data_IF_152060390082
#
_entry.id   IF_152060390082
#
_cell.length_a   1.000
_cell.length_b   1.000
_cell.length_c   1.000
_cell.angle_alpha   90.00
_cell.angle_beta   90.00
_cell.angle_gamma   90.00
#
_symmetry.space_group_name_H-M   'P 1'
#
loop_
_entity.id
_entity.type
_entity.pdbx_description
1 polymer ?
#
# COMPACT_ATOMS: atom_id res chain seq x y z
N UNK A 1 61.88 4.95 -23.31
CA UNK A 1 60.60 5.68 -22.95
C UNK A 1 59.83 4.58 -22.08
N UNK A 2 58.90 5.13 -20.76
CA UNK A 2 58.28 4.11 -20.04
C UNK A 2 57.20 4.57 -19.80
N UNK A 3 55.96 4.21 -20.20
CA UNK A 3 54.30 4.69 -20.25
C UNK A 3 53.80 4.39 -19.23
N UNK A 4 53.72 5.03 -18.09
CA UNK A 4 53.02 4.69 -17.24
C UNK A 4 51.43 4.95 -17.17
N UNK A 5 50.33 3.94 -17.12
CA UNK A 5 49.16 3.83 -17.45
C UNK A 5 48.54 3.59 -16.03
N UNK A 6 48.12 5.27 -15.71
CA UNK A 6 47.51 5.07 -14.33
C UNK A 6 45.85 4.94 -14.35
N UNK A 7 44.99 2.99 -13.90
CA UNK A 7 43.69 2.99 -14.30
C UNK A 7 43.52 3.72 -12.75
N UNK A 8 42.77 4.67 -13.11
CA UNK A 8 41.71 4.86 -12.08
C UNK A 8 40.14 3.91 -11.75
N UNK A 9 40.87 3.01 -11.03
CA UNK A 9 39.52 2.46 -10.79
C UNK A 9 38.62 3.12 -9.89
N UNK A 10 37.65 3.66 -11.00
CA UNK A 10 36.59 4.01 -9.93
C UNK A 10 35.83 2.95 -9.31
N UNK A 11 36.27 2.42 -8.64
CA UNK A 11 35.25 1.56 -7.27
C UNK A 11 33.98 2.66 -7.12
N UNK A 12 32.75 3.13 -7.52
CA UNK A 12 31.55 3.46 -7.83
C UNK A 12 31.26 2.78 -6.86
N UNK A 13 31.70 3.07 -5.51
CA UNK A 13 30.39 2.89 -4.28
C UNK A 13 29.57 4.31 -4.46
N UNK A 14 28.24 3.41 -5.66
CA UNK A 14 26.86 3.89 -5.37
C UNK A 14 26.42 3.10 -4.16
N UNK A 15 25.99 4.15 -3.11
CA UNK A 15 24.95 3.95 -1.90
C UNK A 15 24.30 2.95 -2.32
N UNK A 16 24.52 1.80 -1.84
CA UNK A 16 22.98 0.79 -1.91
C UNK A 16 22.27 1.17 -1.36
N UNK A 17 21.40 2.18 -2.11
CA UNK A 17 19.65 2.23 -1.59
C UNK A 17 19.54 1.23 -0.86
N UNK A 18 19.75 1.09 0.47
CA UNK A 18 18.93 0.53 1.49
C UNK A 18 17.18 0.34 0.97
N UNK A 19 17.26 -1.12 0.60
CA UNK A 19 15.49 -0.88 0.16
C UNK A 19 14.64 0.07 0.96
N UNK A 20 13.87 0.76 1.13
CA UNK A 20 13.11 0.97 1.93
C UNK A 20 12.09 0.29 2.70
N UNK A 21 12.36 -0.26 3.78
CA UNK A 21 11.71 -1.16 4.58
C UNK A 21 10.15 -0.75 4.45
N UNK A 22 9.27 -1.99 3.87
CA UNK A 22 7.69 -1.80 3.96
C UNK A 22 7.78 -1.37 5.61
N UNK A 23 6.87 -0.57 6.02
CA UNK A 23 6.50 -0.36 7.17
C UNK A 23 5.33 -0.66 7.68
N UNK A 24 4.19 -1.09 6.88
CA UNK A 24 2.82 -1.95 6.69
C UNK A 24 3.15 -3.53 7.19
N UNK A 25 2.34 -3.47 8.37
CA UNK A 25 2.31 -4.99 8.76
C UNK A 25 1.37 -5.63 7.20
N UNK A 26 1.75 -6.77 6.65
CA UNK A 26 0.87 -7.69 5.51
C UNK A 26 0.62 -6.71 4.67
N UNK A 27 0.92 -5.87 4.24
CA UNK A 27 0.74 -4.55 3.27
C UNK A 27 0.28 -5.23 1.40
N UNK A 28 0.71 -6.43 1.42
CA UNK A 28 0.55 -7.33 -0.08
C UNK A 28 -0.56 -8.02 0.39
N UNK A 29 -1.06 -7.94 1.77
CA UNK A 29 -2.61 -9.42 2.25
C UNK A 29 -2.24 -11.14 1.84
N UNK A 30 -0.76 -11.05 1.91
CA UNK A 30 -0.27 -12.52 1.71
C UNK A 30 -0.82 -13.35 3.05
N UNK A 31 -1.00 -12.65 4.32
CA UNK A 31 -1.19 -13.94 5.11
C UNK A 31 -3.35 -13.94 5.57
N UNK A 32 -3.35 -15.12 5.87
CA UNK A 32 -4.48 -15.87 6.36
C UNK A 32 -6.06 -15.17 5.17
N UNK A 33 -5.63 -15.96 3.85
CA UNK A 33 -6.51 -15.16 3.03
C UNK A 33 -7.93 -15.67 3.35
N UNK A 34 -8.79 -14.85 3.13
CA UNK A 34 -10.53 -15.33 2.96
C UNK A 34 -11.23 -14.44 3.36
N UNK A 35 -12.85 -14.60 3.44
CA UNK A 35 -13.68 -13.44 3.84
C UNK A 35 -13.69 -13.23 5.28
N UNK A 36 -13.85 -11.91 5.47
CA UNK A 36 -13.69 -11.00 6.62
C UNK A 36 -12.23 -10.91 7.26
N UNK A 37 -11.33 -11.53 6.57
CA UNK A 37 -9.90 -11.65 7.19
C UNK A 37 -8.87 -10.40 6.22
N UNK A 38 -8.69 -9.74 6.68
CA UNK A 38 -7.22 -8.52 6.60
C UNK A 38 -6.43 -8.58 7.44
N UNK A 39 -5.23 -10.05 8.00
CA UNK A 39 -4.51 -9.85 9.13
C UNK A 39 -3.33 -8.72 9.18
N UNK A 40 -3.22 -8.18 10.53
CA UNK A 40 -2.77 -6.80 10.23
C UNK A 40 -3.30 -5.49 9.94
N UNK A 41 -4.33 -5.57 9.39
CA UNK A 41 -5.18 -4.50 9.20
C UNK A 41 -5.93 -4.12 10.03
N UNK A 42 -7.04 -3.36 10.45
CA UNK A 42 -8.06 -2.54 11.20
C UNK A 42 -9.04 -2.58 10.04
N UNK A 43 -10.36 -3.00 9.85
CA UNK A 43 -11.42 -2.75 9.28
C UNK A 43 -12.00 -1.24 10.17
N UNK A 44 -12.46 -0.46 9.39
CA UNK A 44 -13.39 0.15 9.54
C UNK A 44 -14.77 0.50 8.63
N UNK A 45 -16.15 0.20 9.48
CA UNK A 45 -16.96 -0.27 8.36
C UNK A 45 -18.09 -1.63 8.34
N UNK A 46 -18.59 -1.65 7.79
CA UNK A 46 -19.52 -3.03 7.84
C UNK A 46 -19.16 -4.04 7.14
N UNK A 47 -19.41 -5.41 6.77
CA UNK A 47 -19.10 -6.43 6.38
C UNK A 47 -18.84 -6.69 4.55
N UNK A 48 -18.48 -7.59 4.65
CA UNK A 48 -18.43 -7.59 2.65
C UNK A 48 -17.27 -6.85 2.32
N UNK A 49 -16.19 -7.79 3.07
CA UNK A 49 -14.61 -7.20 2.58
C UNK A 49 -13.95 -8.81 2.64
N UNK A 50 -12.75 -8.80 1.93
CA UNK A 50 -11.94 -10.13 2.13
C UNK A 50 -10.87 -10.41 1.32
N UNK A 51 -9.69 -11.27 1.74
CA UNK A 51 -8.67 -11.29 0.73
C UNK A 51 -8.53 -12.80 -0.38
N UNK A 52 -8.50 -12.06 -1.31
CA UNK A 52 -8.78 -13.09 -2.48
C UNK A 52 -7.64 -13.14 -3.76
N UNK A 53 -7.85 -14.42 -4.11
CA UNK A 53 -6.46 -14.72 -5.08
C UNK A 53 -6.87 -14.29 -6.60
N UNK A 54 -7.32 -13.45 -6.66
CA UNK A 54 -8.34 -12.13 -7.89
C UNK A 54 -6.99 -11.13 -7.63
N UNK A 55 -7.12 -11.14 -9.45
CA UNK A 55 -6.26 -9.39 -9.35
C UNK A 55 -5.26 -8.68 -8.27
N UNK A 56 -4.64 -9.62 -7.72
CA UNK A 56 -3.46 -8.87 -6.99
C UNK A 56 -2.54 -8.58 -8.20
N UNK A 57 -1.57 -6.89 -7.54
CA UNK A 57 -0.87 -6.24 -8.55
C UNK A 57 0.33 -7.01 -8.35
N UNK A 58 0.93 -7.57 -6.82
CA UNK A 58 1.46 -8.18 -6.66
C UNK A 58 1.64 -9.65 -5.85
N UNK A 59 2.46 -10.72 -5.83
CA UNK A 59 1.70 -11.60 -4.60
C UNK A 59 1.00 -12.44 -4.82
N UNK A 60 0.19 -13.31 -4.30
CA UNK A 60 -0.89 -13.82 -4.76
C UNK A 60 -2.26 -13.65 -4.10
N UNK A 61 -2.04 -12.78 -3.13
CA UNK A 61 -3.78 -12.21 -2.61
C UNK A 61 -3.45 -10.64 -3.00
N UNK A 62 -5.18 -10.21 -3.20
CA UNK A 62 -5.70 -9.11 -3.25
C UNK A 62 -6.44 -8.71 -2.13
N UNK A 63 -6.92 -7.65 -1.35
CA UNK A 63 -7.81 -6.98 -0.91
C UNK A 63 -8.95 -6.76 -1.98
N UNK A 64 -10.20 -6.85 -1.57
CA UNK A 64 -11.50 -6.87 -2.35
C UNK A 64 -12.46 -6.49 -0.67
N UNK A 65 -13.07 -5.41 -1.33
CA UNK A 65 -14.26 -4.60 -0.47
C UNK A 65 -15.53 -4.01 -1.45
N UNK A 66 -16.92 -4.53 -0.55
CA UNK A 66 -18.15 -3.80 -1.06
C UNK A 66 -18.46 -2.96 -0.21
N UNK A 67 -19.12 -1.96 -0.76
CA UNK A 67 -20.05 -0.79 0.34
C UNK A 67 -19.12 -0.10 1.10
N UNK A 68 -17.98 0.45 0.37
CA UNK A 68 -16.91 1.70 1.22
C UNK A 68 -16.76 1.08 2.63
N UNK A 69 -15.91 -0.12 2.82
CA UNK A 69 -15.41 0.24 4.11
C UNK A 69 -14.07 0.55 3.65
N UNK A 70 -13.31 0.79 4.37
CA UNK A 70 -11.71 1.24 4.85
C UNK A 70 -11.04 0.30 5.66
N UNK A 71 -9.66 0.10 5.46
CA UNK A 71 -8.67 -0.50 5.68
C UNK A 71 -7.60 0.59 7.13
N UNK A 72 -7.61 0.29 7.95
CA UNK A 72 -6.06 1.37 8.40
C UNK A 72 -5.17 0.71 9.19
N UNK A 73 -4.16 1.22 9.39
CA UNK A 73 -2.68 0.77 10.51
C UNK A 73 -2.24 1.85 11.08
N UNK A 74 -2.41 1.86 12.40
CA UNK A 74 -0.90 2.83 13.34
C UNK A 74 0.24 2.67 12.64
N UNK A 75 1.16 3.66 12.27
CA UNK A 75 2.53 3.66 12.40
C UNK A 75 3.23 4.29 13.46
N UNK A 76 4.04 3.52 14.02
CA UNK A 76 5.22 4.63 14.65
C UNK A 76 6.03 5.29 13.56
N UNK A 77 6.20 6.74 13.95
CA UNK A 77 7.19 7.17 13.33
C UNK A 77 7.92 8.55 14.01
N UNK A 78 8.85 8.67 13.59
CA UNK A 78 9.83 9.58 14.34
C UNK A 78 9.50 11.16 13.44
N UNK A 79 9.45 12.45 14.46
CA UNK A 79 9.34 13.75 13.57
C UNK A 79 10.59 14.10 13.19
N UNK A 80 9.95 14.21 11.15
CA UNK A 80 10.93 14.95 10.27
C UNK A 80 10.98 13.49 9.47
N UNK A 81 11.08 12.62 9.69
CA UNK A 81 11.27 11.21 8.64
C UNK A 81 10.05 11.14 7.40
N UNK A 82 11.00 11.23 6.25
CA UNK A 82 9.95 11.78 5.13
C UNK A 82 9.80 9.72 4.41
N UNK A 83 8.70 9.79 3.96
CA UNK A 83 7.89 8.98 3.66
C UNK A 83 7.29 8.45 2.22
N UNK A 84 7.26 7.80 1.67
CA UNK A 84 6.47 6.88 0.50
C UNK A 84 5.58 6.37 0.91
N UNK A 85 4.40 6.59 0.63
CA UNK A 85 3.31 6.08 0.27
C UNK A 85 2.51 5.61 -0.85
N UNK A 86 2.44 4.37 -1.28
CA UNK A 86 2.15 3.32 -2.56
C UNK A 86 1.03 2.55 -2.27
N UNK A 87 -0.31 2.67 -3.23
CA UNK A 87 -1.24 1.87 -3.17
C UNK A 87 -1.85 1.29 -4.68
N UNK A 88 -2.48 0.22 -4.59
CA UNK A 88 -2.65 0.15 -6.24
C UNK A 88 -4.33 -0.64 -5.93
N UNK A 89 -4.98 0.30 -7.13
CA UNK A 89 -6.76 -0.01 -6.67
C UNK A 89 -6.90 -0.48 -8.39
N UNK A 90 -8.05 -1.25 -8.20
CA UNK A 90 -8.80 -2.09 -9.24
C UNK A 90 -9.80 -1.90 -9.33
N UNK A 91 -10.68 -1.53 -9.99
CA UNK A 91 -12.26 -1.97 -10.16
C UNK A 91 -12.50 -3.62 -10.91
N UNK A 92 -13.41 -4.49 -9.60
CA UNK A 92 -13.35 -6.10 -9.64
C UNK A 92 -14.84 -6.33 -9.84
N UNK A 93 -15.09 -6.75 -11.19
CA UNK A 93 -16.64 -7.12 -10.67
C UNK A 93 -17.05 -7.98 -9.15
N UNK A 94 -18.13 -8.35 -9.03
CA UNK A 94 -18.45 -9.35 -8.18
C UNK A 94 -18.11 -10.96 -8.29
N UNK A 95 -17.97 -11.63 -6.98
CA UNK A 95 -17.20 -12.77 -7.43
C UNK A 95 -18.06 -13.60 -8.28
N UNK A 96 -17.93 -14.60 -9.10
CA UNK A 96 -18.74 -14.90 -9.73
C UNK A 96 -19.45 -14.61 -10.78
N UNK A 97 -19.78 -13.35 -11.36
CA UNK A 97 -19.81 -12.37 -12.37
C UNK A 97 -19.36 -12.30 -13.77
N UNK A 98 -19.13 -12.40 -14.57
CA UNK A 98 -19.06 -11.90 -16.06
C UNK A 98 -19.36 -10.95 -16.59
N UNK A 99 -19.30 -10.09 -15.78
CA UNK A 99 -20.40 -8.65 -15.69
C UNK A 99 -19.30 -7.42 -16.36
N UNK A 100 -19.30 -6.68 -17.13
CA UNK A 100 -18.72 -5.39 -17.16
C UNK A 100 -18.26 -5.02 -15.83
N UNK A 101 -17.16 -4.42 -15.62
CA UNK A 101 -17.02 -3.70 -14.85
C UNK A 101 -18.01 -2.49 -14.86
N UNK A 102 -18.86 -2.32 -14.67
CA UNK A 102 -19.91 -1.17 -14.89
C UNK A 102 -19.69 -0.07 -13.06
N UNK A 103 -19.50 1.02 -13.39
CA UNK A 103 -20.08 1.72 -11.90
C UNK A 103 -18.45 2.76 -11.67
N UNK A 104 -18.58 3.46 -11.00
CA UNK A 104 -17.61 4.79 -10.39
C UNK A 104 -16.85 3.56 -9.32
N UNK A 105 -15.89 3.30 -9.44
CA UNK A 105 -14.71 2.88 -8.33
C UNK A 105 -13.66 3.89 -7.78
N UNK A 106 -13.60 4.25 -6.46
CA UNK A 106 -12.81 5.42 -6.18
C UNK A 106 -12.33 5.03 -4.94
N UNK A 107 -11.06 4.74 -5.58
CA UNK A 107 -9.48 4.07 -4.02
C UNK A 107 -9.37 5.54 -3.69
N UNK A 108 -9.07 5.78 -2.02
CA UNK A 108 -8.62 7.35 -1.52
C UNK A 108 -7.73 6.28 -0.60
N UNK A 109 -6.34 7.15 -0.09
CA UNK A 109 -5.45 7.19 0.78
C UNK A 109 -5.88 8.11 1.50
N UNK A 110 -6.02 7.78 2.71
CA UNK A 110 -6.15 8.93 3.99
C UNK A 110 -5.02 8.73 5.10
N UNK A 111 -4.06 10.02 5.25
CA UNK A 111 -2.98 9.88 6.43
C UNK A 111 -3.32 10.64 7.28
N UNK A 112 -3.48 10.33 9.02
CA UNK A 112 -3.74 11.27 9.61
C UNK A 112 -2.19 10.89 10.78
N UNK A 113 -2.02 11.96 11.19
CA UNK A 113 -0.87 12.61 11.91
C UNK A 113 -1.56 12.73 13.70
N UNK A 114 -1.44 11.59 14.09
CA UNK A 114 -1.50 11.97 15.74
C UNK A 114 -0.44 12.01 16.57
N UNK A 115 -0.55 12.48 17.68
CA UNK A 115 0.29 12.61 19.21
C UNK A 115 0.22 11.55 19.66
N UNK A 116 1.12 11.85 20.56
CA UNK A 116 1.21 10.57 21.55
C UNK A 116 -0.06 10.06 22.42
N UNK A 117 -0.97 11.39 22.75
CA UNK A 117 -2.31 10.87 23.43
C UNK A 117 -3.56 11.04 22.47
N UNK A 118 -3.42 10.54 21.14
CA UNK A 118 -4.08 9.90 19.78
C UNK A 118 -4.81 11.06 19.40
N UNK A 119 -4.26 12.19 19.35
CA UNK A 119 -5.32 13.49 19.07
C UNK A 119 -4.49 13.62 17.80
N UNK A 120 -5.67 13.90 16.71
CA UNK A 120 -4.96 14.36 15.13
C UNK A 120 -4.40 15.58 15.49
N UNK A 121 -3.14 15.43 15.10
CA UNK A 121 -2.11 17.01 15.17
C UNK A 121 -2.09 17.72 13.83
N UNK A 122 -2.46 16.85 12.67
CA UNK A 122 -2.08 17.94 11.07
C UNK A 122 -3.45 17.58 10.47
N UNK A 123 -3.77 18.46 9.61
CA UNK A 123 -4.53 18.27 8.05
C UNK A 123 -4.48 17.17 8.18
N UNK A 124 -5.91 16.49 8.04
CA UNK A 124 -5.48 14.69 7.15
C UNK A 124 -5.26 15.06 5.61
N UNK A 125 -3.90 14.27 5.18
CA UNK A 125 -3.76 14.27 3.92
C UNK A 125 -4.69 13.64 2.88
N UNK A 126 -5.14 13.54 2.05
CA UNK A 126 -6.03 12.42 1.56
C UNK A 126 -6.27 12.88 -0.25
N UNK A 127 -5.32 11.33 -1.31
CA UNK A 127 -5.29 11.17 -2.33
C UNK A 127 -6.46 10.38 -2.59
N UNK A 128 -7.35 10.89 -3.62
CA UNK A 128 -8.38 10.23 -4.49
C UNK A 128 -7.63 9.49 -5.54
N UNK A 129 -7.85 8.41 -6.28
CA UNK A 129 -7.62 7.74 -7.26
C UNK A 129 -9.16 6.74 -7.74
N UNK A 130 -9.42 7.74 -9.25
CA UNK A 130 -10.14 6.93 -9.94
C UNK A 130 -9.73 5.65 -10.63
N UNK A 131 -10.54 4.51 -10.17
CA UNK A 131 -10.11 3.49 -10.63
C UNK A 131 -11.16 2.79 -11.70
N UNK A 132 -11.77 3.15 -12.07
CA UNK A 132 -13.29 2.88 -12.71
C UNK A 132 -13.08 3.01 -14.43
N UNK A 133 -12.66 1.68 -14.78
CA UNK A 133 -12.48 0.65 -16.11
C UNK A 133 -13.51 -0.44 -16.47
#
# INVERSE_FOLDING_TARGET
MLSVTLTFAMLAFLPAAGAAENLLRNGGFEEEPGMCRAPGWTPDGIEGFGTFADYAHSGRYSYKTWWQPALWQDLKTKPGEKWTVTAWFMNAPEKGEDQPLTGDAIGRIRLEFKDRDNVTIQAVHSETIDAST
#
